data_IF_854348469180
#
_entry.id   IF_854348469180
#
_cell.length_a   1.000
_cell.length_b   1.000
_cell.length_c   1.000
_cell.angle_alpha   90.00
_cell.angle_beta   90.00
_cell.angle_gamma   90.00
#
_symmetry.space_group_name_H-M   'P 1'
#
loop_
_entity.id
_entity.type
_entity.pdbx_description
1 polymer ?
#
# COMPACT_ATOMS: atom_id res chain seq x y z
N UNK A 1 -76.34 -27.65 23.02
CA UNK A 1 -75.11 -28.13 24.25
C UNK A 1 -74.45 -26.78 24.37
N UNK A 2 -74.72 -25.72 25.56
CA UNK A 2 -74.04 -25.53 26.66
C UNK A 2 -72.93 -24.64 26.32
N UNK A 3 -72.70 -23.22 27.03
CA UNK A 3 -73.25 -22.64 28.17
C UNK A 3 -73.03 -21.32 28.51
N UNK A 4 -73.77 -20.62 29.58
CA UNK A 4 -74.01 -19.34 29.95
C UNK A 4 -72.41 -18.90 30.62
N UNK A 5 -71.99 -17.34 30.50
CA UNK A 5 -72.11 -16.24 31.59
C UNK A 5 -70.53 -16.31 32.23
N UNK A 6 -69.69 -15.14 32.34
CA UNK A 6 -69.63 -14.49 33.20
C UNK A 6 -68.64 -12.97 32.78
N UNK A 7 -69.54 -11.98 33.43
CA UNK A 7 -69.11 -10.68 33.34
C UNK A 7 -68.19 -10.63 34.64
N UNK A 8 -67.07 -10.12 34.67
CA UNK A 8 -66.04 -9.48 35.49
C UNK A 8 -65.32 -8.74 34.82
N UNK A 9 -65.18 -7.33 34.90
CA UNK A 9 -64.04 -6.00 34.92
C UNK A 9 -62.88 -6.10 35.79
N UNK A 10 -61.45 -5.73 35.36
CA UNK A 10 -60.43 -4.98 35.84
C UNK A 10 -59.70 -4.53 34.51
N UNK A 11 -60.26 -2.80 34.91
CA UNK A 11 -59.22 -1.98 34.01
C UNK A 11 -57.56 -1.82 34.72
N UNK A 12 -56.66 -2.10 33.94
CA UNK A 12 -55.37 -1.41 34.36
C UNK A 12 -55.11 -0.43 32.98
N UNK A 13 -55.21 0.84 32.99
CA UNK A 13 -54.16 1.80 32.15
C UNK A 13 -52.67 1.50 32.33
N UNK A 14 -52.17 1.89 30.47
CA UNK A 14 -50.79 1.35 30.20
C UNK A 14 -50.79 1.89 29.07
N UNK A 15 -50.62 3.52 28.61
CA UNK A 15 -50.13 4.02 27.89
C UNK A 15 -49.24 4.10 26.91
N UNK A 16 -48.71 3.32 25.94
CA UNK A 16 -47.23 3.17 25.57
C UNK A 16 -47.52 3.77 23.75
N UNK A 17 -46.92 5.27 24.07
CA UNK A 17 -46.79 6.11 22.55
C UNK A 17 -45.79 5.35 22.44
N UNK A 18 -45.37 4.56 21.08
CA UNK A 18 -44.41 3.88 20.37
C UNK A 18 -44.65 5.98 18.77
N UNK A 19 -43.71 6.31 19.06
CA UNK A 19 -43.36 7.93 18.59
C UNK A 19 -42.47 6.59 17.50
N UNK A 20 -42.90 6.16 15.86
CA UNK A 20 -42.51 5.76 15.11
C UNK A 20 -41.15 6.61 14.42
N UNK A 21 -39.96 6.47 14.75
CA UNK A 21 -38.91 7.35 14.18
C UNK A 21 -38.33 6.64 13.33
N UNK A 22 -39.16 6.90 11.82
CA UNK A 22 -38.23 6.48 10.31
C UNK A 22 -36.80 6.74 10.21
N UNK A 23 -35.98 6.43 10.96
CA UNK A 23 -35.14 6.28 10.79
C UNK A 23 -34.92 5.83 9.21
N UNK A 24 -33.84 6.38 8.43
CA UNK A 24 -33.79 6.36 7.15
C UNK A 24 -33.11 4.73 7.07
N UNK A 25 -33.54 3.55 6.62
CA UNK A 25 -32.81 2.39 6.52
C UNK A 25 -31.92 2.30 4.92
N UNK A 26 -31.24 3.21 4.76
CA UNK A 26 -30.86 3.03 3.26
C UNK A 26 -29.68 2.40 3.71
N UNK A 27 -30.17 0.73 2.99
CA UNK A 27 -28.99 -0.11 2.56
C UNK A 27 -28.32 0.25 1.69
N UNK A 28 -26.72 1.32 2.31
CA UNK A 28 -25.71 0.61 1.78
C UNK A 28 -25.32 -0.42 1.50
N UNK A 29 -25.45 -0.50 0.64
CA UNK A 29 -24.21 -2.05 -0.44
C UNK A 29 -22.89 -2.20 0.30
N UNK A 30 -22.54 -2.62 1.61
CA UNK A 30 -21.26 -1.71 2.35
C UNK A 30 -20.37 -3.10 1.83
N UNK A 31 -19.33 -2.37 0.59
CA UNK A 31 -18.52 -3.16 0.62
C UNK A 31 -17.43 -3.19 1.29
N UNK A 32 -17.63 -4.55 2.04
CA UNK A 32 -16.23 -5.16 3.09
C UNK A 32 -15.20 -4.19 3.12
N UNK A 33 -14.96 -3.41 3.97
CA UNK A 33 -13.51 -2.51 4.09
C UNK A 33 -12.66 -3.42 3.40
N UNK A 34 -11.22 -3.20 2.34
CA UNK A 34 -10.83 -4.23 2.20
C UNK A 34 -9.49 -4.31 3.08
N UNK A 35 -9.14 -5.81 3.87
CA UNK A 35 -8.68 -5.72 5.28
C UNK A 35 -7.06 -4.89 5.02
N UNK A 36 -6.79 -4.33 5.67
CA UNK A 36 -5.07 -3.16 5.69
C UNK A 36 -4.22 -3.84 5.51
N UNK A 37 -3.58 -3.98 4.66
CA UNK A 37 -2.27 -4.32 4.12
C UNK A 37 -1.22 -4.67 5.71
N UNK A 38 -0.67 -5.89 5.30
CA UNK A 38 -0.10 -6.44 6.36
C UNK A 38 1.00 -5.28 6.80
N UNK A 39 1.39 -5.00 7.96
CA UNK A 39 2.50 -3.74 7.88
C UNK A 39 3.89 -4.74 7.07
N UNK A 40 4.91 -3.64 6.19
CA UNK A 40 5.94 -3.84 6.19
C UNK A 40 7.00 -3.86 7.29
N UNK A 41 8.04 -4.41 7.40
CA UNK A 41 9.27 -4.27 8.48
C UNK A 41 10.27 -4.08 8.22
N UNK A 42 10.51 -4.43 7.02
CA UNK A 42 12.18 -4.13 6.15
C UNK A 42 12.25 -3.44 5.80
N UNK A 43 13.45 -2.54 6.58
CA UNK A 43 14.06 -1.51 5.67
C UNK A 43 15.21 -1.69 4.77
N UNK A 44 15.19 -1.25 3.44
CA UNK A 44 16.05 -1.15 2.60
C UNK A 44 17.38 -0.79 2.94
N UNK A 45 17.75 0.72 3.93
CA UNK A 45 18.67 0.66 4.59
C UNK A 45 19.74 -0.24 5.39
N UNK A 46 18.76 -1.35 5.71
CA UNK A 46 19.30 -1.76 7.34
C UNK A 46 19.55 -3.61 6.26
N UNK A 47 19.37 -3.63 4.77
CA UNK A 47 18.51 -5.05 4.46
C UNK A 47 19.64 -5.97 3.60
N UNK A 48 20.38 -4.67 2.82
CA UNK A 48 21.44 -5.09 1.98
C UNK A 48 22.82 -4.90 2.38
N UNK A 49 23.80 -5.77 2.44
CA UNK A 49 24.90 -5.79 2.50
C UNK A 49 26.04 -5.37 1.99
N UNK A 50 26.81 -4.34 2.48
CA UNK A 50 27.66 -3.44 1.48
C UNK A 50 28.41 -4.30 0.46
N UNK A 51 28.37 -5.51 0.28
CA UNK A 51 29.11 -5.91 -1.25
C UNK A 51 28.44 -6.14 -2.24
N UNK A 52 27.11 -6.76 -1.68
CA UNK A 52 25.57 -6.21 -2.66
C UNK A 52 25.15 -4.74 -3.24
N UNK A 53 25.39 -3.74 -2.65
CA UNK A 53 25.70 -2.79 -3.10
C UNK A 53 26.92 -1.87 -3.99
N UNK A 54 27.76 -2.53 -3.48
CA UNK A 54 29.08 -2.34 -4.18
C UNK A 54 29.64 -2.69 -5.20
N UNK A 55 28.93 -4.38 -5.57
CA UNK A 55 28.16 -4.91 -6.19
C UNK A 55 27.37 -4.59 -8.05
N UNK A 56 26.58 -3.36 -7.27
CA UNK A 56 25.52 -3.24 -7.62
C UNK A 56 26.25 -1.55 -8.31
N UNK A 57 27.39 -1.31 -8.07
CA UNK A 57 28.27 0.33 -8.86
C UNK A 57 27.45 1.46 -7.61
N UNK A 58 27.37 0.99 -6.37
CA UNK A 58 26.43 1.90 -5.67
C UNK A 58 27.50 2.39 -4.45
N UNK A 59 27.10 3.18 -4.03
CA UNK A 59 27.83 4.30 -3.07
C UNK A 59 27.29 3.85 -1.12
N UNK A 60 27.94 3.06 -0.73
CA UNK A 60 27.37 2.49 0.36
C UNK A 60 27.43 3.28 1.85
N UNK A 61 28.41 4.50 1.69
CA UNK A 61 28.29 4.89 2.59
C UNK A 61 27.93 6.64 2.97
N UNK A 62 27.35 7.01 4.08
CA UNK A 62 26.45 6.45 4.61
C UNK A 62 24.84 6.42 3.35
N UNK A 63 23.86 5.28 3.43
CA UNK A 63 22.81 5.78 2.42
C UNK A 63 21.78 6.74 2.81
N UNK A 64 21.07 7.44 2.16
CA UNK A 64 20.05 8.14 2.80
C UNK A 64 18.82 7.54 3.02
N UNK A 65 19.01 7.76 4.39
CA UNK A 65 17.68 6.87 4.63
C UNK A 65 16.36 7.82 5.11
N UNK A 66 15.48 7.87 4.39
CA UNK A 66 14.18 8.74 3.86
C UNK A 66 13.24 8.69 5.12
N UNK A 67 12.99 9.62 5.32
CA UNK A 67 11.37 9.75 6.36
C UNK A 67 10.35 8.87 5.80
N UNK A 68 10.29 8.24 7.01
CA UNK A 68 9.07 6.99 6.98
C UNK A 68 7.77 7.69 6.45
N UNK A 69 6.93 6.65 5.79
CA UNK A 69 5.47 7.12 5.48
C UNK A 69 4.41 6.04 5.62
N UNK A 70 3.50 6.56 6.60
CA UNK A 70 2.30 5.45 7.20
C UNK A 70 0.57 5.00 6.47
N UNK A 71 0.60 5.30 5.30
CA UNK A 71 -0.52 5.15 4.18
C UNK A 71 0.09 5.39 2.89
N UNK A 72 0.36 4.46 1.63
CA UNK A 72 0.85 3.34 2.63
C UNK A 72 1.99 3.28 3.70
N UNK A 73 2.71 2.09 3.99
CA UNK A 73 3.66 2.00 5.03
C UNK A 73 4.57 2.07 4.02
N UNK A 74 5.62 3.33 4.08
CA UNK A 74 7.09 2.61 3.63
C UNK A 74 8.22 3.09 4.01
N UNK A 75 9.18 2.20 3.64
CA UNK A 75 10.35 2.26 4.68
C UNK A 75 11.27 2.97 2.91
N UNK A 76 12.49 3.93 2.30
CA UNK A 76 13.03 3.81 1.52
C UNK A 76 14.49 4.49 1.69
N UNK A 77 15.19 3.85 0.81
CA UNK A 77 16.63 3.75 1.45
C UNK A 77 17.37 4.40 -0.46
N UNK A 78 17.80 5.82 -0.55
CA UNK A 78 18.38 6.20 -1.52
C UNK A 78 20.24 6.07 -1.25
N UNK A 79 20.71 5.64 -2.47
CA UNK A 79 21.84 4.88 -2.95
C UNK A 79 22.54 5.78 -4.00
N UNK A 80 24.17 6.46 -3.87
CA UNK A 80 24.30 7.47 -5.48
C UNK A 80 25.11 6.55 -6.10
N UNK A 81 25.29 6.68 -7.79
CA UNK A 81 26.33 5.91 -8.30
C UNK A 81 27.36 6.93 -8.36
N UNK A 82 28.30 6.53 -8.28
CA UNK A 82 29.96 6.71 -8.50
C UNK A 82 30.13 7.66 -9.64
N UNK A 83 29.18 6.68 -10.74
CA UNK A 83 29.24 6.52 -12.54
C UNK A 83 28.92 7.64 -12.95
N UNK A 84 27.68 8.35 -12.70
CA UNK A 84 27.09 9.68 -12.92
C UNK A 84 26.03 10.09 -12.44
N UNK A 85 25.38 11.50 -12.53
CA UNK A 85 23.89 11.83 -11.86
C UNK A 85 22.88 10.57 -11.55
N UNK A 86 22.99 9.52 -11.36
CA UNK A 86 22.37 8.15 -11.85
C UNK A 86 22.21 7.92 -10.06
N UNK A 87 21.15 8.05 -9.41
CA UNK A 87 20.64 7.66 -8.44
C UNK A 87 19.48 6.87 -8.09
N UNK A 88 19.69 5.77 -7.08
CA UNK A 88 18.80 4.77 -6.16
C UNK A 88 18.42 4.52 -5.37
N UNK A 89 16.71 4.80 -5.35
CA UNK A 89 16.23 4.50 -4.13
C UNK A 89 15.52 3.47 -4.21
N UNK A 90 15.90 2.59 -3.21
CA UNK A 90 15.40 1.13 -2.95
C UNK A 90 14.22 1.56 -1.88
N UNK A 91 12.91 1.06 -1.93
CA UNK A 91 11.59 1.02 -0.94
C UNK A 91 10.96 0.13 -0.32
N UNK A 92 10.63 -0.17 0.20
CA UNK A 92 9.91 -1.40 1.10
C UNK A 92 8.48 -0.63 0.95
N UNK A 93 7.53 -1.41 0.25
CA UNK A 93 6.38 -0.46 0.55
C UNK A 93 5.15 -1.76 0.78
N UNK A 94 4.22 -1.57 1.97
CA UNK A 94 2.89 -2.22 2.41
C UNK A 94 1.70 -1.84 0.93
N UNK A 95 2.00 -2.45 0.13
CA UNK A 95 1.46 -2.11 -1.42
C UNK A 95 1.13 -3.89 -2.23
N UNK A 96 0.25 -4.02 -2.68
CA UNK A 96 0.22 -5.38 -3.17
C UNK A 96 1.04 -5.26 -4.72
N UNK A 97 1.34 -6.52 -5.14
CA UNK A 97 1.96 -6.20 -6.35
C UNK A 97 1.43 -6.21 -7.76
N UNK A 98 -0.47 -7.00 -7.21
CA UNK A 98 -1.33 -6.40 -8.84
C UNK A 98 -2.32 -4.62 -8.52
N UNK A 99 -1.58 -4.39 -7.16
CA UNK A 99 -2.13 -3.11 -7.47
C UNK A 99 -0.99 -1.95 -7.64
N UNK A 100 0.53 -2.41 -8.32
CA UNK A 100 1.15 -1.52 -8.48
C UNK A 100 1.01 -2.35 -9.77
N UNK A 101 1.02 -3.26 -10.33
CA UNK A 101 0.43 -3.70 -11.86
C UNK A 101 -0.35 -3.16 -12.36
N UNK A 102 -1.85 -2.85 -12.17
CA UNK A 102 -3.02 -1.96 -12.56
C UNK A 102 -2.73 -0.67 -12.39
N UNK A 103 -1.35 -0.22 -12.02
CA UNK A 103 -1.75 1.19 -11.54
C UNK A 103 -1.26 2.16 -12.63
N UNK A 104 -1.70 3.60 -12.97
CA UNK A 104 -1.37 4.23 -14.55
C UNK A 104 -0.57 5.13 -13.94
N UNK A 105 0.17 5.20 -13.03
CA UNK A 105 1.93 5.87 -12.55
C UNK A 105 2.60 5.28 -13.21
N UNK A 106 2.68 3.64 -13.82
CA UNK A 106 3.67 3.02 -14.31
C UNK A 106 3.23 2.24 -15.59
N UNK A 107 4.37 3.02 -16.63
CA UNK A 107 4.07 1.82 -18.20
C UNK A 107 4.58 0.25 -18.01
N UNK A 108 4.18 -0.78 -17.59
CA UNK A 108 4.55 -2.01 -17.66
C UNK A 108 5.44 -2.37 -18.47
N UNK A 109 6.90 -2.39 -18.82
CA UNK A 109 7.77 -2.70 -20.24
C UNK A 109 8.24 -4.22 -20.43
N UNK A 110 7.81 -5.12 -18.90
CA UNK A 110 8.22 -6.22 -19.47
C UNK A 110 8.09 -7.11 -17.80
N UNK A 111 7.62 -8.18 -17.73
CA UNK A 111 6.92 -9.08 -16.75
C UNK A 111 8.35 -9.98 -16.37
N UNK A 112 9.28 -10.11 -15.16
CA UNK A 112 10.22 -11.08 -15.29
C UNK A 112 9.88 -12.19 -13.93
N UNK A 113 11.19 -12.67 -13.01
CA UNK A 113 11.39 -13.02 -11.76
C UNK A 113 12.44 -13.16 -11.48
N UNK A 114 12.46 -12.59 -10.20
CA UNK A 114 14.07 -11.91 -9.39
C UNK A 114 14.03 -13.10 -8.12
N UNK A 115 14.91 -13.93 -7.90
CA UNK A 115 15.06 -14.85 -6.55
C UNK A 115 14.00 -15.85 -6.59
N UNK A 116 13.27 -16.02 -8.25
CA UNK A 116 11.92 -16.78 -7.84
C UNK A 116 10.46 -15.92 -7.53
N UNK A 117 10.83 -14.82 -7.72
CA UNK A 117 9.35 -14.01 -7.20
C UNK A 117 9.07 -13.22 -8.62
N UNK A 118 8.08 -13.23 -8.93
CA UNK A 118 7.22 -11.77 -9.80
C UNK A 118 8.07 -10.74 -9.60
N UNK A 119 8.30 -10.21 -10.86
CA UNK A 119 8.93 -8.34 -11.01
C UNK A 119 8.62 -7.89 -11.89
N UNK A 120 8.08 -6.72 -11.65
CA UNK A 120 7.99 -5.62 -13.15
C UNK A 120 8.78 -4.96 -13.19
N UNK A 121 8.97 -4.76 -14.32
CA UNK A 121 10.33 -3.64 -15.03
C UNK A 121 9.21 -2.40 -15.69
N UNK A 122 9.22 -1.36 -15.35
CA UNK A 122 8.10 -0.47 -15.70
C UNK A 122 8.96 0.91 -16.04
N UNK A 123 8.31 1.28 -16.56
CA UNK A 123 8.76 3.33 -17.09
C UNK A 123 7.73 4.05 -16.57
N UNK A 124 8.66 5.19 -15.49
CA UNK A 124 7.64 5.56 -14.52
C UNK A 124 7.21 6.71 -15.64
N UNK A 125 5.74 7.17 -15.87
CA UNK A 125 5.00 8.35 -16.15
C UNK A 125 5.54 9.36 -15.75
N UNK A 126 6.28 10.57 -16.53
CA UNK A 126 6.42 11.64 -16.72
C UNK A 126 7.84 11.91 -15.50
N UNK A 127 8.93 10.90 -15.60
CA UNK A 127 9.54 11.30 -14.72
C UNK A 127 10.76 11.06 -15.79
N UNK A 128 12.07 10.82 -15.39
CA UNK A 128 13.36 9.77 -15.76
C UNK A 128 13.78 8.94 -15.06
N UNK A 129 13.26 8.43 -14.81
CA UNK A 129 13.43 6.92 -14.02
C UNK A 129 12.45 5.59 -14.62
N UNK A 130 13.35 4.64 -14.46
CA UNK A 130 12.65 3.05 -14.62
C UNK A 130 13.03 2.12 -12.98
N UNK A 131 11.65 1.52 -12.75
CA UNK A 131 11.36 0.91 -11.74
C UNK A 131 11.44 -0.48 -11.61
N UNK A 132 11.85 -1.02 -10.87
CA UNK A 132 11.63 -2.42 -10.82
C UNK A 132 11.29 -3.19 -9.59
N UNK A 133 9.87 -3.28 -9.91
CA UNK A 133 8.46 -3.69 -8.64
C UNK A 133 8.98 -5.60 -8.19
N UNK A 134 9.67 -5.73 -7.21
CA UNK A 134 9.40 -7.26 -6.63
C UNK A 134 8.59 -7.32 -5.65
N UNK A 135 7.58 -8.98 -6.21
CA UNK A 135 6.89 -9.18 -5.21
C UNK A 135 7.32 -9.93 -3.79
N UNK A 136 7.27 -8.83 -2.62
CA UNK A 136 7.78 -9.59 -1.50
C UNK A 136 6.68 -9.90 -0.40
N UNK A 137 7.00 -10.67 0.63
CA UNK A 137 5.95 -11.05 1.78
C UNK A 137 6.34 -9.78 3.43
N UNK A 138 5.60 -9.09 3.61
CA UNK A 138 4.15 -8.58 2.83
C UNK A 138 4.83 -7.47 1.94
N UNK A 139 4.39 -7.06 1.00
CA UNK A 139 4.27 -6.34 -0.18
C UNK A 139 5.17 -6.61 -1.38
N UNK A 140 5.82 -5.03 -1.79
CA UNK A 140 6.87 -4.89 -2.76
C UNK A 140 8.14 -4.54 -2.14
N UNK A 141 9.25 -4.87 -2.91
CA UNK A 141 10.46 -3.72 -3.16
C UNK A 141 11.01 -3.12 -4.60
N UNK A 142 10.42 -2.27 -4.25
CA UNK A 142 10.92 -1.12 -5.62
C UNK A 142 12.49 -0.53 -5.36
N UNK A 143 12.75 -0.84 -6.63
CA UNK A 143 14.02 -0.36 -7.44
C UNK A 143 13.60 1.04 -8.06
N UNK A 144 13.76 2.17 -8.04
CA UNK A 144 13.62 3.65 -8.50
C UNK A 144 15.26 3.58 -9.13
N UNK A 145 15.19 3.67 -10.13
CA UNK A 145 16.91 3.97 -10.65
C UNK A 145 16.25 5.55 -11.22
N UNK A 146 16.96 6.45 -11.11
CA UNK A 146 16.75 8.01 -11.43
C UNK A 146 17.69 8.08 -12.51
N UNK A 147 17.91 8.70 -13.69
CA UNK A 147 18.55 9.08 -14.47
C UNK A 147 18.32 10.52 -14.79
N UNK A 148 19.24 10.95 -14.45
CA UNK A 148 19.51 12.47 -14.80
C UNK A 148 19.40 12.84 -16.35
N UNK A 149 18.67 13.27 -17.10
CA UNK A 149 18.73 14.42 -18.16
C UNK A 149 18.79 16.17 -17.97
N UNK A 150 18.69 16.34 -16.71
CA UNK A 150 18.34 17.52 -16.20
C UNK A 150 19.96 17.65 -15.66
N UNK A 151 20.67 18.85 -16.02
CA UNK A 151 21.45 19.61 -15.33
C UNK A 151 21.22 19.95 -14.02
N UNK A 152 22.01 19.90 -12.96
CA UNK A 152 22.02 20.45 -11.50
C UNK A 152 21.74 18.60 -10.93
N UNK A 153 22.49 18.28 -10.77
CA UNK A 153 22.93 17.76 -9.00
C UNK A 153 24.33 18.17 -8.58
N UNK A 154 24.43 19.36 -8.29
CA UNK A 154 25.90 20.40 -8.41
C UNK A 154 25.76 20.07 -6.39
N UNK A 155 27.02 19.99 -6.35
CA UNK A 155 27.44 19.69 -5.09
C UNK A 155 27.39 19.96 -4.09
#
# INVERSE_FOLDING_TARGET
MSGRLWRNAVSIAGTAIALGVSGCTQSVDGHAAEPPNPPISFHPCDGFPEEAIVTARLNASPPDRMPERHNPQVYGCGYQSPDSYSGVVISAIAETFSSVESSDRFTVLSETTIGGRPALVSDFRGGSACTVSVAIEPGILEFMIGYSELEDFTT
#
